data_IF_014974236501
#
_entry.id   IF_014974236501
#
_cell.length_a   1.000
_cell.length_b   1.000
_cell.length_c   1.000
_cell.angle_alpha   90.00
_cell.angle_beta   90.00
_cell.angle_gamma   90.00
#
_symmetry.space_group_name_H-M   'P 1'
#
loop_
_entity.id
_entity.type
_entity.pdbx_description
1 polymer ?
#
# COMPACT_ATOMS: atom_id res chain seq x y z
N UNK A 1 -15.15 -0.67 4.97
CA UNK A 1 -14.35 -2.29 4.78
C UNK A 1 -15.31 -2.82 5.12
N UNK A 2 -15.83 -3.22 6.89
CA UNK A 2 -16.64 -3.87 6.92
C UNK A 2 -18.32 -3.97 7.23
N UNK A 3 -18.72 -2.93 6.50
CA UNK A 3 -19.76 -2.28 6.06
C UNK A 3 -20.04 -3.05 4.57
N UNK A 4 -19.23 -3.11 3.77
CA UNK A 4 -18.87 -3.76 2.42
C UNK A 4 -18.72 -5.35 2.28
N UNK A 5 -18.01 -5.94 3.62
CA UNK A 5 -17.74 -6.90 3.55
C UNK A 5 -19.30 -7.69 4.36
N UNK A 6 -19.66 -7.20 5.24
CA UNK A 6 -21.47 -7.36 5.68
C UNK A 6 -21.92 -7.63 4.39
N UNK A 7 -22.27 -6.76 3.66
CA UNK A 7 -23.41 -6.68 2.47
C UNK A 7 -22.78 -7.98 1.93
N UNK A 8 -21.47 -7.72 1.28
CA UNK A 8 -20.95 -9.02 -0.01
C UNK A 8 -21.26 -10.11 0.48
N UNK A 9 -20.72 -10.53 2.20
CA UNK A 9 -21.39 -11.85 2.66
C UNK A 9 -22.94 -12.44 2.45
N UNK A 10 -23.96 -11.40 2.85
CA UNK A 10 -25.42 -11.60 3.31
C UNK A 10 -25.48 -11.52 1.41
N UNK A 11 -25.02 -10.71 0.33
CA UNK A 11 -25.68 -11.23 -1.00
C UNK A 11 -25.08 -12.39 -1.48
N UNK A 12 -24.02 -12.49 -1.63
CA UNK A 12 -23.10 -14.05 -1.88
C UNK A 12 -23.36 -15.27 -0.83
N UNK A 13 -24.12 -15.07 0.45
CA UNK A 13 -24.61 -16.27 1.25
C UNK A 13 -23.56 -16.98 1.83
N UNK A 14 -22.09 -16.27 2.16
CA UNK A 14 -21.10 -16.88 2.29
C UNK A 14 -20.58 -16.13 4.26
N UNK A 15 -20.13 -16.65 4.80
CA UNK A 15 -19.67 -16.66 6.08
C UNK A 15 -18.83 -15.63 6.12
N UNK A 16 -18.81 -14.99 7.05
CA UNK A 16 -18.02 -13.91 7.80
C UNK A 16 -16.74 -14.59 8.54
N UNK A 17 -15.66 -14.82 8.49
CA UNK A 17 -14.18 -15.36 9.11
C UNK A 17 -13.84 -14.08 9.83
N UNK A 18 -14.02 -14.19 11.13
CA UNK A 18 -13.17 -13.30 12.04
C UNK A 18 -11.76 -14.11 12.45
N UNK A 19 -10.68 -13.63 11.91
CA UNK A 19 -9.32 -14.08 12.46
C UNK A 19 -8.44 -13.24 13.67
N UNK A 20 -8.68 -13.68 14.89
CA UNK A 20 -7.99 -12.73 16.34
C UNK A 20 -6.65 -13.35 15.70
N UNK A 21 -5.41 -12.25 15.93
CA UNK A 21 -4.09 -13.06 15.82
C UNK A 21 -3.49 -13.27 16.98
N UNK A 22 -2.60 -14.38 16.90
CA UNK A 22 -1.91 -15.11 17.79
C UNK A 22 -0.40 -14.12 18.84
N UNK A 23 0.06 -14.01 19.84
CA UNK A 23 0.76 -13.36 20.20
C UNK A 23 1.56 -14.40 20.63
N UNK A 24 3.19 -13.86 20.66
CA UNK A 24 4.13 -14.34 21.73
C UNK A 24 4.48 -13.42 22.61
N UNK A 25 4.77 -14.08 23.41
CA UNK A 25 5.83 -13.02 24.76
C UNK A 25 4.76 -11.50 25.79
N UNK A 26 3.65 -12.07 25.44
CA UNK A 26 2.27 -11.26 26.19
C UNK A 26 1.22 -12.14 26.16
N UNK A 27 0.20 -11.91 27.49
CA UNK A 27 -1.41 -12.35 26.95
C UNK A 27 -1.92 -11.83 25.57
N UNK A 28 -2.91 -12.78 25.39
CA UNK A 28 -3.70 -12.48 24.38
C UNK A 28 -4.33 -11.09 24.64
N UNK A 29 -5.08 -10.95 25.18
CA UNK A 29 -5.92 -9.40 25.59
C UNK A 29 -4.84 -8.41 25.58
N UNK A 30 -3.72 -8.65 26.25
CA UNK A 30 -2.89 -7.23 26.27
C UNK A 30 -2.43 -7.14 24.50
N UNK A 31 -1.88 -8.68 23.89
CA UNK A 31 -1.42 -8.13 22.52
C UNK A 31 -2.46 -7.84 21.39
N UNK A 32 -3.93 -7.92 21.95
CA UNK A 32 -5.61 -7.27 21.43
C UNK A 32 -5.68 -6.18 21.48
N UNK A 33 -4.99 -5.20 22.79
CA UNK A 33 -5.33 -4.02 22.97
C UNK A 33 -3.71 -3.07 22.12
N UNK A 34 -3.09 -3.67 21.26
CA UNK A 34 -1.53 -3.00 20.96
C UNK A 34 -1.54 -2.78 19.95
N UNK A 35 -1.28 -1.57 18.90
CA UNK A 35 -1.50 -0.91 18.19
C UNK A 35 -0.87 -1.97 17.14
N UNK A 36 -2.06 -2.06 15.27
CA UNK A 36 -1.23 -2.63 14.78
C UNK A 36 -0.15 -2.11 13.93
N UNK A 37 0.27 -1.10 14.14
CA UNK A 37 0.92 -0.26 13.69
C UNK A 37 2.54 -0.72 14.09
N UNK A 38 2.98 -0.94 14.68
CA UNK A 38 3.69 -1.72 16.16
C UNK A 38 4.54 -3.68 15.30
N UNK A 39 3.17 -3.81 14.80
CA UNK A 39 3.25 -5.02 14.10
C UNK A 39 3.70 -5.28 12.25
N UNK A 40 4.09 -3.81 11.90
CA UNK A 40 3.90 -3.42 10.39
C UNK A 40 2.35 -3.64 9.64
N UNK A 41 1.63 -2.86 10.42
CA UNK A 41 -0.19 -3.54 10.02
C UNK A 41 -0.55 -4.58 10.56
N UNK A 42 0.01 -5.52 10.83
CA UNK A 42 -0.99 -6.89 10.58
C UNK A 42 -1.77 -6.79 11.71
N UNK A 43 -3.22 -6.70 11.40
CA UNK A 43 -4.38 -6.84 11.94
C UNK A 43 -4.29 -7.34 13.26
N UNK A 44 -4.39 -6.71 14.86
CA UNK A 44 -5.08 -7.43 15.62
C UNK A 44 -6.33 -8.71 15.33
N UNK A 45 -7.10 -8.22 14.23
CA UNK A 45 -7.85 -9.17 13.94
C UNK A 45 -8.17 -9.03 12.42
N UNK A 46 -8.51 -9.52 11.91
CA UNK A 46 -9.00 -9.83 10.25
C UNK A 46 -10.22 -10.28 10.32
N UNK A 47 -11.14 -9.62 9.19
CA UNK A 47 -12.59 -10.07 9.11
C UNK A 47 -12.32 -10.44 7.59
N UNK A 48 -12.43 -11.61 7.21
CA UNK A 48 -12.69 -12.15 5.77
C UNK A 48 -13.81 -13.03 5.14
N UNK A 49 -14.17 -12.55 3.72
CA UNK A 49 -15.10 -13.56 3.59
C UNK A 49 -14.65 -14.31 1.99
N UNK A 50 -15.06 -15.37 1.43
CA UNK A 50 -15.06 -16.02 0.38
C UNK A 50 -15.54 -14.56 -0.74
N UNK A 51 -14.93 -14.30 -1.79
CA UNK A 51 -14.83 -13.30 -2.96
C UNK A 51 -14.89 -12.06 -2.19
N UNK A 52 -14.49 -11.50 -1.29
CA UNK A 52 -13.36 -10.30 -0.75
C UNK A 52 -12.55 -10.35 -1.54
N UNK A 53 -12.56 -8.90 -2.10
CA UNK A 53 -11.02 -8.07 -2.28
C UNK A 53 -10.19 -7.95 -1.25
N UNK A 54 -9.00 -8.35 -1.28
CA UNK A 54 -7.95 -8.01 -0.44
C UNK A 54 -6.39 -7.28 -0.72
N UNK A 55 -5.77 -6.44 -0.15
CA UNK A 55 -4.52 -6.21 -0.37
C UNK A 55 -3.20 -7.19 0.11
N UNK A 56 -2.46 -7.56 -0.11
CA UNK A 56 -1.27 -7.56 0.52
C UNK A 56 -0.45 -6.57 1.22
N UNK A 57 0.16 -6.52 2.42
CA UNK A 57 0.58 -6.02 3.47
C UNK A 57 2.08 -5.98 3.35
N UNK A 58 2.67 -7.04 2.78
CA UNK A 58 4.25 -7.53 2.74
C UNK A 58 4.46 -8.21 1.58
N UNK A 59 6.06 -8.15 0.71
CA UNK A 59 6.15 -8.25 -0.10
C UNK A 59 6.89 -9.57 0.06
N UNK A 60 6.39 -11.02 -0.75
CA UNK A 60 6.63 -11.92 -0.77
C UNK A 60 7.58 -12.69 -1.41
N UNK A 61 7.21 -12.07 -2.86
CA UNK A 61 7.40 -12.86 -4.00
C UNK A 61 7.63 -11.52 -5.05
N UNK A 62 8.27 -10.67 -5.11
CA UNK A 62 8.42 -9.07 -5.62
C UNK A 62 8.44 -9.97 -7.29
N UNK A 63 8.96 -10.17 -7.68
CA UNK A 63 9.54 -10.86 -8.91
C UNK A 63 8.53 -11.75 -9.61
N UNK A 64 7.52 -12.33 -8.77
CA UNK A 64 6.09 -13.01 -9.41
C UNK A 64 4.99 -12.22 -9.21
N UNK A 65 5.15 -10.68 -8.77
CA UNK A 65 3.66 -9.55 -8.69
C UNK A 65 3.58 -9.60 -7.37
N UNK A 66 3.91 -10.78 -6.12
CA UNK A 66 3.30 -10.32 -4.91
C UNK A 66 4.25 -9.08 -4.03
N UNK A 67 3.91 -8.27 -4.27
CA UNK A 67 4.52 -7.28 -3.47
C UNK A 67 3.02 -6.56 -2.29
N UNK A 68 4.02 -5.46 -1.46
CA UNK A 68 3.19 -4.97 -0.51
C UNK A 68 1.95 -4.12 -1.47
N UNK A 69 0.86 -4.25 -1.23
CA UNK A 69 -0.20 -3.55 -2.52
C UNK A 69 -0.73 -4.57 -3.48
N UNK A 70 -0.20 -5.90 -3.92
CA UNK A 70 -0.92 -6.38 -4.35
C UNK A 70 -2.15 -7.02 -4.41
N UNK A 71 -3.23 -6.85 -5.00
CA UNK A 71 -4.99 -6.52 -4.88
C UNK A 71 -5.34 -8.46 -5.47
N UNK A 72 -5.63 -8.86 -4.62
CA UNK A 72 -6.72 -10.46 -4.76
C UNK A 72 -7.86 -10.21 -4.75
N UNK A 73 -7.91 -11.66 -4.66
CA UNK A 73 -9.28 -11.89 -4.32
C UNK A 73 -10.00 -12.99 -3.22
N UNK A 74 -9.66 -13.44 -2.29
CA UNK A 74 -10.16 -14.24 -1.38
C UNK A 74 -11.10 -15.57 -2.41
N UNK A 75 -10.65 -16.72 -2.17
CA UNK A 75 -11.39 -17.95 -2.64
C UNK A 75 -11.40 -19.35 -1.79
N UNK A 76 -10.58 -18.97 -0.72
CA UNK A 76 -10.86 -19.86 0.05
C UNK A 76 -10.33 -19.52 1.40
N UNK A 77 -10.82 -20.15 2.60
CA UNK A 77 -10.14 -20.18 3.70
C UNK A 77 -9.86 -21.45 4.47
N UNK A 78 -8.75 -22.12 4.72
CA UNK A 78 -8.33 -23.39 4.99
C UNK A 78 -7.99 -23.13 6.48
N UNK A 79 -8.27 -24.33 7.17
CA UNK A 79 -8.45 -24.73 8.42
C UNK A 79 -7.76 -26.57 8.54
N UNK A 80 -7.09 -26.06 9.69
CA UNK A 80 -6.25 -27.24 9.60
C UNK A 80 -7.18 -28.37 10.44
N UNK A 81 -7.07 -29.82 10.17
CA UNK A 81 -8.65 -30.38 10.51
C UNK A 81 -8.36 -30.30 12.31
N UNK A 82 -9.73 -30.35 12.86
CA UNK A 82 -10.14 -30.02 14.12
C UNK A 82 -10.17 -28.52 14.48
N UNK A 83 -9.12 -27.46 13.52
CA UNK A 83 -9.22 -26.36 13.76
C UNK A 83 -10.31 -25.51 13.41
N UNK A 84 -11.05 -24.53 13.60
CA UNK A 84 -12.45 -23.51 13.38
C UNK A 84 -12.50 -22.47 14.57
N UNK A 85 -13.25 -21.55 13.60
CA UNK A 85 -12.94 -19.81 13.87
C UNK A 85 -13.90 -19.65 15.57
N UNK A 86 -14.48 -20.55 15.97
CA UNK A 86 -14.79 -21.05 17.25
C UNK A 86 -14.12 -21.79 17.95
N UNK A 87 -13.48 -21.97 18.43
CA UNK A 87 -12.11 -23.36 18.80
C UNK A 87 -11.96 -22.63 20.10
N UNK A 88 -11.97 -23.31 21.27
CA UNK A 88 -11.37 -22.87 22.64
C UNK A 88 -10.25 -22.05 22.99
N UNK A 89 -9.11 -22.75 21.82
CA UNK A 89 -8.15 -22.15 21.77
C UNK A 89 -8.12 -21.51 21.05
N UNK A 90 -7.70 -20.20 21.32
CA UNK A 90 -7.00 -18.95 20.40
C UNK A 90 -5.96 -19.77 19.31
N UNK A 91 -5.35 -20.30 19.45
CA UNK A 91 -4.47 -20.85 18.46
C UNK A 91 -4.97 -21.86 17.50
N UNK A 92 -6.04 -22.44 18.11
CA UNK A 92 -6.21 -23.45 16.79
C UNK A 92 -7.84 -22.51 15.83
N UNK A 93 -7.95 -21.10 16.29
CA UNK A 93 -9.21 -20.20 15.46
C UNK A 93 -8.40 -19.37 14.18
N UNK A 94 -7.20 -19.44 14.19
CA UNK A 94 -6.68 -19.54 13.05
C UNK A 94 -6.40 -20.34 11.75
N UNK A 95 -6.92 -20.00 11.01
CA UNK A 95 -6.61 -20.50 9.51
C UNK A 95 -5.36 -20.86 9.25
N UNK A 96 -5.01 -22.30 8.76
CA UNK A 96 -3.43 -22.52 8.28
C UNK A 96 -3.08 -22.05 7.45
N UNK A 97 -4.04 -21.58 5.81
CA UNK A 97 -3.59 -21.06 4.99
C UNK A 97 -4.68 -20.32 3.95
N UNK A 98 -4.89 -18.76 3.71
CA UNK A 98 -6.06 -18.14 3.29
C UNK A 98 -5.84 -18.34 1.23
N UNK A 99 -6.24 -18.85 0.27
CA UNK A 99 -6.08 -18.88 -0.98
C UNK A 99 -6.71 -17.92 -1.60
N UNK A 100 -6.12 -16.76 -2.06
CA UNK A 100 -5.99 -15.74 -2.80
C UNK A 100 -6.10 -15.68 -4.57
N UNK A 101 -6.67 -15.23 -5.57
CA UNK A 101 -6.14 -15.10 -6.86
C UNK A 101 -5.67 -13.66 -6.88
N UNK A 102 -4.67 -13.63 -6.95
CA UNK A 102 -3.83 -12.61 -7.61
C UNK A 102 -3.77 -12.39 -9.48
N UNK A 103 -4.63 -11.78 -9.95
CA UNK A 103 -4.25 -11.42 -11.24
C UNK A 103 -2.98 -11.48 -11.08
N UNK A 104 -2.39 -10.41 -11.15
CA UNK A 104 -0.48 -10.18 -11.50
C UNK A 104 0.50 -10.83 -10.94
N UNK A 105 0.07 -12.27 -10.31
CA UNK A 105 0.69 -13.30 -10.54
C UNK A 105 1.37 -13.96 -11.74
N UNK A 106 2.66 -14.07 -11.33
CA UNK A 106 3.09 -14.75 -12.56
C UNK A 106 4.41 -16.05 -12.22
N UNK A 107 4.17 -16.37 -10.89
CA UNK A 107 5.16 -17.53 -10.68
C UNK A 107 4.90 -18.65 -10.62
N UNK A 108 5.64 -19.38 -10.19
CA UNK A 108 4.75 -21.14 -10.20
C UNK A 108 3.13 -21.21 -10.02
N UNK A 109 2.77 -22.41 -10.46
CA UNK A 109 1.16 -22.47 -10.28
C UNK A 109 1.07 -23.35 -8.93
N UNK A 110 0.55 -22.73 -7.75
CA UNK A 110 0.09 -23.88 -6.80
C UNK A 110 -0.71 -24.66 -7.03
N UNK A 111 -1.60 -25.23 -7.64
CA UNK A 111 -2.11 -25.99 -8.37
C UNK A 111 -2.28 -26.60 -9.61
N UNK A 112 -2.84 -27.56 -9.62
CA UNK A 112 -2.68 -28.78 -11.15
C UNK A 112 -3.42 -28.25 -12.24
N UNK A 113 -4.63 -27.31 -11.65
CA UNK A 113 -5.68 -27.17 -12.51
C UNK A 113 -5.01 -25.25 -13.25
N UNK A 114 -4.82 -25.35 -14.39
CA UNK A 114 -4.59 -24.22 -15.23
C UNK A 114 -5.43 -23.10 -15.19
N UNK A 115 -6.74 -23.12 -14.57
CA UNK A 115 -7.70 -22.32 -14.30
C UNK A 115 -6.96 -21.15 -13.09
N UNK A 116 -6.46 -21.98 -11.96
CA UNK A 116 -6.13 -21.49 -10.76
C UNK A 116 -4.29 -21.07 -10.98
N UNK A 117 -4.00 -20.63 -11.96
CA UNK A 117 -2.56 -20.39 -12.24
C UNK A 117 -1.70 -18.97 -11.43
N UNK A 118 -3.42 -18.14 -11.09
CA UNK A 118 -2.95 -17.24 -9.82
C UNK A 118 -3.35 -17.37 -8.49
N UNK A 119 -3.83 -18.58 -8.78
CA UNK A 119 -4.42 -18.43 -7.14
C UNK A 119 -2.80 -18.85 -6.50
N UNK A 120 -3.18 -18.01 -5.17
CA UNK A 120 -1.30 -18.41 -4.14
C UNK A 120 -2.27 -18.65 -3.10
N UNK A 121 -1.34 -19.48 -2.34
CA UNK A 121 -1.81 -19.94 -0.94
C UNK A 121 -0.73 -18.70 -0.09
N UNK A 122 -1.24 -18.29 0.73
CA UNK A 122 -0.77 -17.59 1.81
C UNK A 122 -0.83 -17.77 3.03
N UNK A 123 0.37 -17.71 3.47
CA UNK A 123 0.35 -18.40 5.54
C UNK A 123 0.48 -17.05 6.06
N UNK A 124 0.14 -17.09 7.79
CA UNK A 124 0.55 -16.37 8.62
C UNK A 124 1.52 -15.94 8.81
N UNK A 125 2.11 -14.54 8.88
CA UNK A 125 3.51 -14.29 8.84
C UNK A 125 3.57 -13.60 10.58
N UNK A 126 4.67 -14.18 11.08
CA UNK A 126 5.18 -13.51 12.48
C UNK A 126 6.07 -11.98 12.09
N UNK A 127 5.36 -11.30 13.08
CA UNK A 127 6.27 -9.96 13.31
C UNK A 127 6.44 -9.64 14.77
N UNK A 128 7.66 -9.21 14.57
CA UNK A 128 7.90 -8.77 16.19
C UNK A 128 7.36 -7.38 16.38
N UNK A 129 7.43 -6.99 17.59
CA UNK A 129 7.00 -5.22 17.81
C UNK A 129 8.03 -4.26 17.51
N UNK A 130 7.58 -3.12 17.22
CA UNK A 130 8.50 -2.51 17.19
C UNK A 130 9.19 -1.67 17.62
N UNK A 131 8.49 -1.50 19.16
CA UNK A 131 8.98 -0.74 20.63
C UNK A 131 9.68 -2.53 21.66
N UNK A 132 9.30 -3.62 21.45
CA UNK A 132 9.59 -4.11 22.24
C UNK A 132 9.51 -6.09 21.27
N UNK A 133 11.33 -6.54 21.20
CA UNK A 133 11.28 -7.28 20.48
C UNK A 133 11.03 -8.75 21.19
N UNK A 134 10.61 -8.84 22.40
CA UNK A 134 10.12 -9.92 22.84
C UNK A 134 8.72 -10.15 22.72
N UNK A 135 7.93 -9.04 21.88
CA UNK A 135 6.41 -9.60 22.05
C UNK A 135 6.26 -9.43 20.46
N UNK A 136 5.71 -11.06 19.95
CA UNK A 136 5.52 -11.39 18.38
C UNK A 136 3.93 -11.06 18.47
N UNK A 137 3.85 -10.44 17.18
CA UNK A 137 1.91 -10.99 16.38
C UNK A 137 2.46 -11.90 15.69
N UNK A 138 1.51 -12.74 14.82
CA UNK A 138 1.10 -13.50 13.62
C UNK A 138 -0.41 -13.91 13.56
N UNK A 139 -0.16 -13.08 12.04
CA UNK A 139 -1.57 -12.71 11.14
C UNK A 139 -0.72 -12.83 10.21
N UNK A 140 -1.82 -13.16 8.99
CA UNK A 140 -2.01 -13.25 7.82
C UNK A 140 -1.67 -12.09 7.65
N UNK A 141 -1.20 -11.19 6.43
CA UNK A 141 -0.50 -9.97 6.10
C UNK A 141 -1.34 -9.80 5.03
N UNK A 142 -2.92 -9.42 5.43
CA UNK A 142 -3.52 -8.76 4.57
C UNK A 142 -4.73 -8.03 5.09
N UNK A 143 -5.29 -6.95 4.18
CA UNK A 143 -6.47 -6.00 4.53
C UNK A 143 -7.15 -6.00 3.24
N UNK A 144 -8.76 -5.82 3.84
CA UNK A 144 -9.61 -5.55 2.90
C UNK A 144 -9.20 -4.17 2.32
N UNK A 145 -10.11 -4.42 0.82
CA UNK A 145 -9.63 -3.66 -0.22
C UNK A 145 -10.56 -2.85 -0.73
N UNK A 146 -11.93 -3.30 -0.27
CA UNK A 146 -13.07 -1.82 -0.64
C UNK A 146 -12.37 -0.72 -0.31
N UNK A 147 -12.05 -0.47 0.39
CA UNK A 147 -11.67 1.02 0.41
C UNK A 147 -10.57 1.26 1.33
N UNK A 148 -9.21 1.76 0.89
CA UNK A 148 -7.55 1.93 1.20
C UNK A 148 -7.80 3.52 1.31
N UNK A 149 -6.79 3.63 2.17
CA UNK A 149 -6.23 4.84 2.81
C UNK A 149 -5.11 5.46 1.32
N UNK A 150 -5.26 7.01 0.64
CA UNK A 150 -4.39 7.53 0.12
C UNK A 150 -2.81 7.17 -0.20
N UNK A 151 -2.61 7.12 1.37
CA UNK A 151 -0.98 5.98 1.15
C UNK A 151 -0.95 5.30 0.69
N UNK A 152 -1.67 3.87 0.88
CA UNK A 152 -2.15 2.47 0.37
C UNK A 152 -2.04 2.43 -1.10
N UNK A 153 -2.34 3.41 -1.45
CA UNK A 153 -2.68 3.85 -3.21
C UNK A 153 -1.80 4.60 -3.73
N UNK A 154 -0.70 4.72 -3.20
CA UNK A 154 0.61 5.78 -3.82
C UNK A 154 1.31 4.09 -4.38
N UNK A 155 1.86 4.83 -5.75
CA UNK A 155 2.23 3.78 -6.87
C UNK A 155 1.08 2.86 -7.58
N UNK A 156 0.12 2.97 -6.92
CA UNK A 156 -0.77 2.29 -7.88
C UNK A 156 -1.87 3.04 -8.83
N UNK A 157 -2.17 1.97 -10.07
CA UNK A 157 -3.20 2.71 -11.01
C UNK A 157 -4.54 1.44 -10.92
N UNK A 158 -5.48 2.73 -10.90
CA UNK A 158 -6.86 1.99 -10.49
C UNK A 158 -8.07 2.15 -11.13
N UNK A 159 -8.89 1.26 -11.71
CA UNK A 159 -9.64 1.50 -13.25
C UNK A 159 -10.58 2.42 -12.44
N UNK A 160 -11.29 2.41 -11.57
CA UNK A 160 -12.62 3.39 -10.93
C UNK A 160 -11.59 3.86 -9.28
N UNK A 161 -12.20 4.56 -8.81
CA UNK A 161 -11.70 5.41 -7.70
C UNK A 161 -13.15 6.14 -7.04
N UNK A 162 -13.28 6.17 -5.84
CA UNK A 162 -14.01 7.13 -5.41
C UNK A 162 -13.23 7.67 -3.77
N UNK A 163 -13.58 8.78 -4.39
CA UNK A 163 -12.53 9.38 -3.16
C UNK A 163 -13.29 10.40 -2.42
N UNK A 164 -13.30 9.66 -0.60
CA UNK A 164 -13.85 11.11 0.32
C UNK A 164 -13.14 11.69 0.23
N UNK A 165 -13.73 13.37 0.15
CA UNK A 165 -13.05 14.25 0.63
C UNK A 165 -12.95 14.56 1.60
N UNK A 166 -13.93 14.27 2.51
CA UNK A 166 -13.47 14.06 3.97
C UNK A 166 -12.04 14.14 5.25
N UNK A 167 -11.62 13.31 4.22
CA UNK A 167 -10.15 12.48 5.21
C UNK A 167 -8.95 12.93 4.33
N UNK A 168 -9.22 12.81 3.27
CA UNK A 168 -8.11 13.04 1.57
C UNK A 168 -7.54 14.55 1.85
N UNK A 169 -8.50 15.88 2.54
CA UNK A 169 -7.81 17.19 2.74
C UNK A 169 -7.00 17.36 3.77
N UNK A 170 -7.08 16.91 4.74
CA UNK A 170 -6.61 16.98 6.04
C UNK A 170 -4.96 17.14 6.11
N UNK A 171 -4.35 16.63 5.04
CA UNK A 171 -2.91 16.54 4.97
C UNK A 171 -2.63 16.99 3.32
N UNK A 172 -1.78 18.19 3.24
CA UNK A 172 -1.12 18.54 2.18
C UNK A 172 -0.44 16.96 1.42
N UNK A 173 -1.37 17.51 -0.20
CA UNK A 173 -0.41 16.15 -1.22
C UNK A 173 -1.35 14.96 -1.18
N UNK A 174 -2.15 14.46 -0.10
CA UNK A 174 -2.79 13.58 0.16
C UNK A 174 -4.21 13.52 -0.89
N UNK A 175 -4.52 14.51 -1.18
CA UNK A 175 -5.60 14.86 -2.21
C UNK A 175 -5.26 14.61 -3.54
N UNK A 176 -3.84 15.12 -3.78
CA UNK A 176 -3.32 14.67 -4.87
C UNK A 176 -3.07 13.33 -5.36
N UNK A 177 -2.21 12.64 -4.35
CA UNK A 177 -1.86 11.35 -4.71
C UNK A 177 -3.55 10.61 -4.74
N UNK A 178 -4.55 10.62 -4.12
CA UNK A 178 -5.76 9.90 -4.50
C UNK A 178 -6.55 10.38 -5.64
N UNK A 179 -6.50 11.49 -5.99
CA UNK A 179 -6.39 12.15 -7.28
C UNK A 179 -5.99 11.51 -8.19
N UNK A 180 -4.91 11.26 -8.20
CA UNK A 180 -3.91 10.33 -9.70
C UNK A 180 -4.42 9.10 -9.44
N UNK A 181 -5.12 8.44 -9.28
CA UNK A 181 -4.64 7.24 -9.28
C UNK A 181 -5.61 6.48 -10.26
N UNK A 182 -6.87 6.99 -11.07
CA UNK A 182 -6.82 6.39 -12.68
C UNK A 182 -6.14 7.15 -13.57
N UNK A 183 -6.33 6.76 -14.61
CA UNK A 183 -6.25 7.12 -15.89
C UNK A 183 -6.84 8.26 -16.66
N UNK A 184 -7.91 8.40 -16.15
CA UNK A 184 -8.96 9.01 -17.05
C UNK A 184 -9.97 9.84 -15.59
N UNK A 185 -10.44 10.90 -15.81
CA UNK A 185 -11.38 11.51 -14.98
C UNK A 185 -12.54 11.41 -14.61
N UNK A 186 -13.18 10.46 -16.13
CA UNK A 186 -14.23 9.89 -16.26
C UNK A 186 -14.13 8.33 -15.27
N UNK A 187 -13.42 8.01 -14.54
CA UNK A 187 -13.46 6.84 -13.55
C UNK A 187 -13.09 7.66 -12.39
N UNK A 188 -13.09 8.76 -11.87
CA UNK A 188 -12.93 9.27 -10.66
C UNK A 188 -14.17 9.94 -10.66
N UNK A 189 -15.29 9.42 -8.98
CA UNK A 189 -16.03 9.42 -8.49
C UNK A 189 -15.72 10.73 -6.96
N UNK A 190 -16.05 12.10 -6.41
CA UNK A 190 -15.54 12.78 -5.86
C UNK A 190 -16.94 12.38 -4.01
N UNK A 191 -16.63 11.79 -3.31
CA UNK A 191 -17.75 12.00 -2.36
C UNK A 191 -17.85 12.93 -1.18
N UNK A 192 -18.53 14.24 -0.85
CA UNK A 192 -18.59 15.01 -0.06
C UNK A 192 -18.14 15.83 -0.48
N UNK A 193 -17.92 17.18 1.02
CA UNK A 193 -18.08 18.65 -0.03
C UNK A 193 -17.01 18.67 0.16
N UNK A 194 -16.12 19.57 -0.94
CA UNK A 194 -14.98 20.30 -1.85
C UNK A 194 -14.48 20.87 -0.55
N UNK A 195 -13.16 21.03 0.38
CA UNK A 195 -13.12 22.33 0.63
C UNK A 195 -12.83 23.40 0.43
N UNK A 196 -13.40 24.05 1.13
CA UNK A 196 -12.92 25.90 0.81
C UNK A 196 -11.15 25.74 0.37
N UNK A 197 -11.21 26.60 -0.65
CA UNK A 197 -10.19 27.17 -1.32
C UNK A 197 -8.78 27.34 -0.25
N UNK A 198 -9.68 28.42 1.02
CA UNK A 198 -9.32 28.86 1.70
C UNK A 198 -8.31 27.88 2.82
N UNK A 199 -8.91 26.89 2.98
CA UNK A 199 -8.50 25.95 3.54
C UNK A 199 -6.96 24.97 3.37
N UNK A 200 -7.36 24.72 1.77
CA UNK A 200 -6.29 24.34 0.84
C UNK A 200 -5.17 25.38 0.77
N UNK A 201 -5.31 26.68 0.77
CA UNK A 201 -4.33 27.80 0.58
C UNK A 201 -3.63 27.42 1.76
N UNK A 202 -4.34 27.99 3.05
CA UNK A 202 -3.84 27.60 4.76
C UNK A 202 -2.76 26.06 4.57
N UNK A 203 -3.23 25.00 4.13
CA UNK A 203 -2.43 24.08 3.96
C UNK A 203 -0.57 23.95 3.17
N UNK A 204 -0.63 25.00 2.55
CA UNK A 204 -0.02 25.79 1.52
C UNK A 204 1.36 26.08 2.06
N UNK A 205 0.65 27.62 3.02
CA UNK A 205 1.99 28.00 4.03
C UNK A 205 1.97 27.73 5.82
N UNK A 206 1.72 26.08 5.66
CA UNK A 206 2.19 25.41 6.73
C UNK A 206 3.71 25.34 7.02
N UNK A 207 4.37 25.45 7.92
CA UNK A 207 5.77 26.37 8.38
C UNK A 207 6.40 24.23 7.67
N UNK A 208 5.75 23.28 8.08
CA UNK A 208 6.42 22.00 7.55
C UNK A 208 6.71 21.78 6.33
N UNK A 209 5.31 22.40 5.29
CA UNK A 209 5.47 22.12 3.97
C UNK A 209 6.16 22.77 3.35
N UNK A 210 6.38 24.04 4.02
CA UNK A 210 7.51 25.33 3.07
C UNK A 210 8.56 24.75 3.38
N UNK A 211 9.16 24.33 4.48
CA UNK A 211 10.20 23.93 4.79
C UNK A 211 10.52 22.52 3.86
N UNK A 212 9.70 21.45 3.65
CA UNK A 212 9.60 20.48 2.62
C UNK A 212 9.80 20.78 1.31
N UNK A 213 9.36 21.91 0.67
CA UNK A 213 9.29 22.33 -0.38
C UNK A 213 10.60 22.64 -0.47
N UNK A 214 11.66 23.86 0.05
CA UNK A 214 13.35 24.36 0.18
C UNK A 214 13.61 23.06 0.72
N UNK A 215 13.26 22.11 0.94
CA UNK A 215 14.58 20.75 0.89
C UNK A 215 14.60 20.65 -0.36
N UNK A 216 13.32 20.10 -1.16
CA UNK A 216 12.98 19.11 -2.24
C UNK A 216 13.66 20.73 -3.54
N UNK A 217 13.62 21.66 -3.21
CA UNK A 217 14.31 22.69 -4.50
C UNK A 217 16.08 22.49 -4.13
N UNK A 218 16.42 22.31 -3.28
CA UNK A 218 17.95 22.01 -2.35
C UNK A 218 18.14 21.02 -2.94
N UNK A 219 17.43 19.67 -3.21
CA UNK A 219 18.02 17.74 -3.42
C UNK A 219 17.81 18.53 -5.60
N UNK A 220 16.66 19.39 -5.99
CA UNK A 220 16.83 19.35 -7.29
C UNK A 220 18.07 19.62 -7.58
N UNK A 221 18.70 20.79 -6.87
CA UNK A 221 19.67 21.54 -7.19
C UNK A 221 21.00 20.60 -7.16
N UNK A 222 21.17 19.73 -5.97
CA UNK A 222 21.94 18.80 -5.98
C UNK A 222 21.99 17.68 -6.84
N UNK A 223 20.68 17.17 -7.67
CA UNK A 223 20.44 16.11 -8.23
C UNK A 223 21.62 16.74 -9.64
N UNK A 224 21.06 17.79 -10.03
CA UNK A 224 21.46 18.38 -11.58
C UNK A 224 23.15 18.19 -11.08
N UNK A 225 23.40 19.13 -10.25
CA UNK A 225 25.23 18.91 -10.19
C UNK A 225 25.75 17.42 -10.32
N UNK A 226 25.30 16.70 -9.61
CA UNK A 226 25.99 15.80 -9.58
C UNK A 226 25.70 14.51 -11.43
N UNK A 227 24.08 15.19 -11.93
CA UNK A 227 24.51 14.80 -13.07
C UNK A 227 25.47 15.23 -13.97
N UNK A 228 25.89 16.57 -13.97
CA UNK A 228 26.81 17.33 -14.90
C UNK A 228 28.11 16.80 -14.26
N UNK A 229 28.17 16.36 -13.08
CA UNK A 229 29.68 15.95 -12.67
C UNK A 229 29.58 14.71 -13.26
N UNK A 230 29.01 13.65 -13.40
CA UNK A 230 29.48 12.24 -14.00
C UNK A 230 28.71 12.32 -15.50
N UNK A 231 28.20 13.39 -15.92
CA UNK A 231 28.47 13.49 -17.53
C UNK A 231 30.02 13.66 -18.08
N UNK A 232 29.95 14.63 -17.37
CA UNK A 232 31.75 15.00 -17.43
C UNK A 232 32.68 13.86 -17.45
N UNK A 233 32.82 12.91 -16.42
CA UNK A 233 33.76 12.13 -15.79
C UNK A 233 33.48 10.70 -16.65
N UNK A 234 32.44 10.98 -17.81
CA UNK A 234 32.25 9.75 -18.69
C UNK A 234 32.48 8.33 -17.56
N UNK A 235 31.88 8.26 -16.63
CA UNK A 235 31.97 6.86 -15.69
C UNK A 235 30.60 6.41 -15.73
N UNK A 236 29.37 7.38 -16.28
CA UNK A 236 28.16 6.70 -16.19
C UNK A 236 27.65 5.63 -17.35
N UNK A 237 28.32 5.42 -18.12
CA UNK A 237 28.38 4.55 -19.66
C UNK A 237 28.89 3.39 -19.42
N UNK A 238 29.87 3.08 -18.66
CA UNK A 238 29.89 1.68 -18.08
C UNK A 238 29.05 0.69 -17.50
N UNK A 239 28.38 -0.13 -18.52
CA UNK A 239 27.51 -0.85 -18.27
C UNK A 239 25.53 -0.69 -18.45
N UNK A 240 25.37 -0.62 -19.69
CA UNK A 240 23.83 -0.94 -19.77
C UNK A 240 22.78 0.34 -19.95
N UNK A 241 22.68 1.14 -19.28
CA UNK A 241 22.06 2.94 -19.25
C UNK A 241 22.40 3.46 -20.70
N UNK A 242 22.02 3.41 -21.74
CA UNK A 242 22.21 4.58 -23.02
C UNK A 242 21.19 5.60 -22.10
N UNK A 243 22.15 6.98 -21.88
CA UNK A 243 21.24 7.98 -21.69
C UNK A 243 20.83 9.00 -23.23
N UNK A 244 18.91 8.35 -23.47
CA UNK A 244 18.50 8.94 -24.19
C UNK A 244 18.28 10.48 -24.62
N UNK A 245 18.12 10.35 -26.00
CA UNK A 245 17.98 11.80 -26.04
C UNK A 245 16.72 12.48 -25.38
N UNK A 246 15.76 12.14 -24.85
CA UNK A 246 14.79 12.22 -23.93
C UNK A 246 15.07 12.80 -22.67
N UNK A 247 16.08 11.82 -21.93
CA UNK A 247 16.40 11.93 -20.66
C UNK A 247 17.94 13.47 -20.68
N UNK A 248 18.04 13.79 -22.28
CA UNK A 248 18.73 15.08 -22.35
C UNK A 248 18.08 16.25 -22.06
N UNK A 249 16.48 16.16 -22.80
CA UNK A 249 15.69 17.06 -23.01
C UNK A 249 14.79 17.49 -21.64
N UNK A 250 14.40 16.56 -20.86
CA UNK A 250 14.67 16.45 -19.42
C UNK A 250 15.43 17.36 -18.59
N UNK A 251 16.90 17.36 -18.90
CA UNK A 251 17.71 17.80 -18.10
C UNK A 251 17.94 19.39 -18.10
N UNK A 252 17.74 19.51 -19.72
CA UNK A 252 18.06 20.56 -20.38
C UNK A 252 16.45 21.79 -20.08
N UNK A 253 15.39 20.87 -20.17
CA UNK A 253 14.42 21.65 -19.36
C UNK A 253 14.25 22.34 -18.06
N UNK A 254 14.56 21.34 -17.38
CA UNK A 254 15.10 21.69 -15.91
C UNK A 254 16.05 22.71 -15.91
N UNK A 255 17.27 22.54 -16.71
CA UNK A 255 17.99 23.94 -17.01
C UNK A 255 17.85 24.68 -16.88
N UNK A 256 16.55 24.87 -18.51
CA UNK A 256 16.23 26.17 -18.99
C UNK A 256 15.19 26.94 -17.72
N UNK A 257 13.99 26.14 -16.81
CA UNK A 257 13.09 26.80 -16.11
C UNK A 257 14.38 26.88 -14.68
N UNK A 258 15.23 26.81 -14.76
CA UNK A 258 16.04 26.97 -13.40
C UNK A 258 17.08 28.61 -13.42
N UNK A 259 17.30 28.65 -15.08
CA UNK A 259 17.93 29.71 -15.78
C UNK A 259 16.94 31.10 -15.41
N UNK A 260 15.50 30.60 -16.22
CA UNK A 260 14.75 31.56 -15.88
C UNK A 260 13.88 32.20 -14.58
N UNK A 261 14.56 30.95 -13.66
CA UNK A 261 13.79 31.44 -11.91
C UNK A 261 14.93 31.46 -11.14
N UNK A 262 16.16 32.35 -11.04
CA UNK A 262 17.53 32.66 -10.83
C UNK A 262 17.02 33.05 -8.98
N UNK A 263 16.25 33.26 -8.61
CA UNK A 263 15.86 33.37 -7.24
C UNK A 263 14.98 31.51 -6.63
N UNK A 264 14.95 30.84 -7.62
CA UNK A 264 15.03 29.55 -6.61
C UNK A 264 16.33 29.10 -6.42
N UNK A 265 17.32 29.36 -7.14
CA UNK A 265 19.00 28.78 -6.78
C UNK A 265 19.72 29.81 -5.80
N UNK A 266 19.13 30.68 -5.33
CA UNK A 266 20.03 31.46 -4.78
C UNK A 266 19.70 31.54 -3.35
N UNK A 267 19.21 30.87 -2.98
CA UNK A 267 18.24 30.97 -1.13
C UNK A 267 18.81 29.29 -0.52
#
# INVERSE_FOLDING_TARGET
>A
NRKHLRAHAAEHKVPVVAIDAVHEGTSHEQGMSMNDELFSGLARRLELAVGAPVLLLSNLAVEHGLMNGSQGIVKDIVFAPGDNPNHDRVENRMPYAIVIDFAGYSGPPFFSDPSRNTWVIIEPKEQESGEREDIKRKQFPLCLAWAITPWKAQGMTLDKVIVSLSHACAKPGVLFVALTRVRHPDNLLLEGDFPAFSTIRRQLYQPNFLARQKWERRMLVLFSRTIRKRMRSEEWFADDVRWTDEMSDIADNILKLWASHPELVRR
#
